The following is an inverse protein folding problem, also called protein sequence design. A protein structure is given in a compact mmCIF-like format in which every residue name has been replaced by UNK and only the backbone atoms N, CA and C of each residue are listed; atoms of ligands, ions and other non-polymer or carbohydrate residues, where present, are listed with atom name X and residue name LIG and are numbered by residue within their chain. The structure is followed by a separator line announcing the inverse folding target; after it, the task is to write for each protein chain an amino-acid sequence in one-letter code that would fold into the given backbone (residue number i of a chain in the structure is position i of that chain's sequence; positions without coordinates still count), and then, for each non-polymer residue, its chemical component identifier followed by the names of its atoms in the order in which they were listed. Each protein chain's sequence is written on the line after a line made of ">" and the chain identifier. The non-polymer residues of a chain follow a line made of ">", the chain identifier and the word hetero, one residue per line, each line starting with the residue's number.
data_IF_154925842807
#
_entry.id   IF_154925842807
#
_cell.length_a   1.000
_cell.length_b   1.000
_cell.length_c   1.000
_cell.angle_alpha   90.00
_cell.angle_beta   90.00
_cell.angle_gamma   90.00
#
_symmetry.space_group_name_H-M   'P 1'
#
loop_
_entity.id
_entity.type
_entity.pdbx_description
1 polymer ?
#
# COMPACT_ATOMS: atom_id res chain seq x y z
N UNK A 1 38.28 38.38 -0.88
CA UNK A 1 38.10 37.70 0.59
C UNK A 1 37.27 36.77 0.56
N UNK A 2 37.05 35.74 1.30
CA UNK A 2 35.56 35.15 1.13
C UNK A 2 34.36 35.58 1.78
N UNK A 3 33.42 35.77 1.85
CA UNK A 3 32.33 36.38 2.75
C UNK A 3 32.22 36.09 3.79
N UNK A 4 31.79 36.90 4.68
CA UNK A 4 31.71 36.48 6.08
C UNK A 4 30.98 35.31 6.16
N UNK A 5 31.15 34.80 6.74
CA UNK A 5 30.49 33.71 7.61
C UNK A 5 28.90 34.32 8.06
N UNK A 6 29.16 35.06 8.95
CA UNK A 6 28.05 35.68 9.81
C UNK A 6 27.04 36.64 9.08
N UNK A 7 27.80 36.95 8.02
CA UNK A 7 26.80 37.62 7.18
C UNK A 7 25.96 36.85 6.13
N UNK A 8 26.46 36.25 5.87
CA UNK A 8 26.21 34.89 5.48
C UNK A 8 24.82 33.92 6.02
N UNK A 9 25.16 33.80 7.30
CA UNK A 9 24.24 32.93 7.89
C UNK A 9 22.35 33.89 8.05
N UNK A 10 22.94 35.47 8.35
CA UNK A 10 22.18 36.12 8.51
C UNK A 10 21.21 36.91 7.13
N UNK A 11 22.04 37.03 5.69
CA UNK A 11 21.07 36.73 4.96
C UNK A 11 20.35 35.53 4.34
N UNK A 12 20.61 34.35 5.19
CA UNK A 12 19.53 33.11 4.80
C UNK A 12 19.18 33.05 5.76
N UNK A 13 19.10 33.60 6.88
CA UNK A 13 17.79 33.53 7.61
C UNK A 13 16.60 34.44 7.67
N UNK A 14 17.27 35.54 6.75
CA UNK A 14 16.36 36.96 6.68
C UNK A 14 15.45 35.69 4.91
N UNK A 15 15.95 35.44 4.47
CA UNK A 15 15.52 34.83 2.71
C UNK A 15 14.41 33.73 3.42
N UNK A 16 14.96 32.85 4.15
CA UNK A 16 14.10 31.87 5.08
C UNK A 16 12.29 32.99 5.43
N UNK A 17 13.05 33.59 6.79
CA UNK A 17 11.73 34.29 7.25
C UNK A 17 10.90 34.93 6.03
N UNK A 18 11.53 35.38 5.23
CA UNK A 18 10.73 35.69 3.84
C UNK A 18 9.74 35.24 3.63
N UNK A 19 10.12 33.73 2.95
CA UNK A 19 9.31 32.75 2.43
C UNK A 19 8.68 32.28 3.13
N UNK A 20 8.44 31.85 4.78
CA UNK A 20 7.45 31.81 5.26
C UNK A 20 6.31 32.16 5.74
N UNK A 21 6.93 33.94 5.57
CA UNK A 21 6.00 34.40 5.54
C UNK A 21 4.96 34.57 4.39
N UNK A 22 4.92 34.24 2.87
CA UNK A 22 4.20 34.05 1.71
C UNK A 22 4.02 32.40 1.94
N UNK A 23 4.17 31.52 2.94
CA UNK A 23 3.65 30.13 3.16
C UNK A 23 2.31 30.33 4.08
N UNK A 24 0.91 29.90 2.85
CA UNK A 24 -0.52 29.98 3.37
C UNK A 24 -1.30 28.12 3.56
N UNK A 25 -1.81 27.93 4.57
CA UNK A 25 -2.67 26.80 4.60
C UNK A 25 -3.71 26.66 3.05
N UNK A 26 -3.35 25.48 2.55
CA UNK A 26 -3.59 24.98 1.39
C UNK A 26 -4.99 24.19 1.29
N UNK A 27 -6.54 24.32 1.18
CA UNK A 27 -7.11 23.30 1.52
C UNK A 27 -7.25 22.49 -0.22
N UNK A 28 -7.33 21.57 -0.16
CA UNK A 28 -7.43 20.30 -1.93
C UNK A 28 -8.69 20.17 -2.07
N UNK A 29 -8.84 20.26 -3.36
CA UNK A 29 -10.26 19.87 -4.02
C UNK A 29 -10.30 18.22 -3.59
N UNK A 30 -11.49 17.99 -2.98
CA UNK A 30 -11.72 16.26 -2.36
C UNK A 30 -11.77 15.61 -4.00
N UNK A 31 -11.06 14.29 -3.94
CA UNK A 31 -11.12 13.57 -5.18
C UNK A 31 -12.45 13.04 -5.27
N UNK A 32 -12.86 12.79 -6.46
CA UNK A 32 -14.16 11.78 -6.74
C UNK A 32 -13.77 10.25 -5.87
N UNK A 33 -15.15 10.42 -5.34
CA UNK A 33 -15.68 8.88 -5.01
C UNK A 33 -14.65 9.01 -2.76
N UNK A 34 -14.34 9.83 -2.60
CA UNK A 34 -13.66 10.14 -1.67
C UNK A 34 -14.26 10.02 0.15
N UNK A 35 -15.82 9.70 -0.21
CA UNK A 35 -16.17 9.39 0.67
C UNK A 35 -16.75 7.98 0.94
N UNK A 36 -15.79 7.00 -0.41
CA UNK A 36 -16.20 5.70 -0.33
C UNK A 36 -14.83 5.00 -0.17
N UNK A 37 -14.02 6.21 -0.01
CA UNK A 37 -12.56 5.45 0.91
C UNK A 37 -12.27 4.64 1.66
N UNK A 38 -11.84 3.45 1.55
CA UNK A 38 -10.92 2.37 2.96
C UNK A 38 -10.83 3.44 4.27
N UNK A 39 -9.98 4.72 3.92
CA UNK A 39 -9.57 5.63 4.70
C UNK A 39 -10.33 6.37 5.57
N UNK A 40 -11.36 6.52 4.72
CA UNK A 40 -12.30 7.31 5.63
C UNK A 40 -13.64 6.56 5.94
N UNK A 41 -13.96 5.30 5.39
CA UNK A 41 -14.97 4.46 6.13
C UNK A 41 -14.65 3.56 6.95
N UNK A 42 -13.05 3.76 6.97
CA UNK A 42 -12.62 2.67 8.25
C UNK A 42 -13.25 1.18 8.46
N UNK A 43 -13.11 0.86 7.02
CA UNK A 43 -13.90 -0.55 6.86
C UNK A 43 -12.83 -1.85 6.64
N UNK A 44 -11.84 -1.26 6.69
CA UNK A 44 -10.27 -2.68 6.62
C UNK A 44 -10.47 -3.39 7.39
N UNK A 45 -9.79 -4.45 7.38
CA UNK A 45 -9.28 -5.74 8.91
C UNK A 45 -8.60 -5.29 9.80
N UNK A 46 -7.47 -4.37 9.76
CA UNK A 46 -6.59 -3.61 10.32
C UNK A 46 -6.97 -2.72 11.47
N UNK A 47 -8.58 -2.48 11.53
CA UNK A 47 -9.36 -1.54 12.80
C UNK A 47 -9.84 -2.58 13.55
N UNK A 48 -9.67 -3.44 13.28
CA UNK A 48 -10.11 -4.38 14.18
C UNK A 48 -11.44 -5.45 14.01
N UNK A 49 -11.86 -5.31 13.14
CA UNK A 49 -13.03 -5.78 12.06
C UNK A 49 -12.80 -7.35 12.48
N UNK A 50 -13.45 -8.13 12.06
CA UNK A 50 -13.31 -9.49 12.58
C UNK A 50 -13.80 -10.37 11.32
N UNK A 51 -12.11 -10.89 10.65
CA UNK A 51 -12.00 -11.45 9.46
C UNK A 51 -12.37 -12.85 9.76
N UNK A 52 -13.56 -13.59 10.89
CA UNK A 52 -13.98 -14.52 11.18
C UNK A 52 -14.72 -15.40 9.87
N UNK A 53 -15.22 -14.71 8.86
CA UNK A 53 -15.82 -15.16 7.39
C UNK A 53 -14.64 -16.01 6.95
N UNK A 54 -13.51 -15.75 7.12
CA UNK A 54 -12.40 -16.66 6.27
C UNK A 54 -12.29 -17.84 6.44
N UNK A 55 -12.50 -18.17 7.76
CA UNK A 55 -12.19 -19.65 8.39
C UNK A 55 -13.17 -20.83 7.72
N UNK A 56 -13.28 -21.71 6.75
CA UNK A 56 -14.14 -23.24 6.61
C UNK A 56 -14.18 -23.80 7.81
N UNK A 57 -15.49 -24.65 8.00
CA UNK A 57 -15.57 -25.81 8.84
C UNK A 57 -15.07 -27.01 8.70
N UNK A 58 -14.81 -27.69 9.15
CA UNK A 58 -14.19 -28.94 9.01
C UNK A 58 -15.14 -29.92 7.85
N UNK A 59 -14.98 -30.37 6.84
CA UNK A 59 -16.35 -31.53 5.98
C UNK A 59 -16.22 -32.48 6.89
N UNK A 60 -17.94 -32.92 6.96
CA UNK A 60 -18.13 -34.18 8.06
C UNK A 60 -17.48 -35.29 6.98
N UNK A 61 -17.03 -35.08 5.68
CA UNK A 61 -16.24 -36.77 5.45
C UNK A 61 -15.36 -36.23 5.50
N UNK A 62 -14.03 -35.86 6.70
CA UNK A 62 -13.09 -36.01 6.86
C UNK A 62 -13.26 -37.27 8.05
N UNK A 63 -12.25 -38.37 8.42
CA UNK A 63 -12.42 -39.27 9.15
C UNK A 63 -11.77 -38.63 10.47
N UNK A 64 -12.09 -39.18 11.90
CA UNK A 64 -11.61 -38.57 13.12
C UNK A 64 -10.00 -38.34 12.85
N UNK A 65 -9.46 -39.45 12.89
CA UNK A 65 -7.63 -39.35 12.59
C UNK A 65 -6.94 -38.44 11.97
N UNK A 66 -7.92 -37.62 10.68
CA UNK A 66 -7.47 -36.52 10.00
C UNK A 66 -8.39 -35.45 10.41
N UNK A 67 -9.44 -35.49 11.40
CA UNK A 67 -9.58 -34.35 11.41
C UNK A 67 -8.92 -33.01 12.06
N UNK A 68 -7.95 -33.71 13.08
CA UNK A 68 -6.88 -32.41 13.81
C UNK A 68 -6.01 -32.11 12.91
N UNK A 69 -5.90 -32.79 11.88
CA UNK A 69 -4.78 -32.76 10.69
C UNK A 69 -5.07 -31.60 9.68
N UNK A 70 -6.67 -31.52 9.46
CA UNK A 70 -7.17 -30.18 8.26
C UNK A 70 -7.40 -29.40 8.94
N UNK A 71 -7.80 -29.41 10.93
CA UNK A 71 -7.60 -28.18 11.55
C UNK A 71 -6.54 -27.21 11.19
N UNK A 72 -5.26 -28.03 11.20
CA UNK A 72 -4.07 -27.54 11.25
C UNK A 72 -3.94 -26.66 9.82
N UNK A 73 -3.86 -27.38 9.08
CA UNK A 73 -3.92 -27.55 7.47
C UNK A 73 -4.54 -25.99 6.90
N UNK A 74 -5.52 -25.80 7.83
CA UNK A 74 -6.80 -24.74 7.25
C UNK A 74 -6.56 -23.64 8.17
N UNK A 75 -6.04 -23.77 9.70
CA UNK A 75 -5.16 -22.47 10.28
C UNK A 75 -4.31 -22.42 9.29
N UNK A 76 -3.49 -22.52 8.46
CA UNK A 76 -2.67 -22.43 7.42
C UNK A 76 -3.20 -21.52 6.28
N UNK A 77 -3.81 -22.45 6.02
CA UNK A 77 -5.21 -21.49 4.59
C UNK A 77 -5.78 -20.14 5.31
N UNK A 78 -6.55 -20.12 6.21
CA UNK A 78 -6.54 -18.90 7.20
C UNK A 78 -5.75 -18.04 7.33
N UNK A 79 -4.56 -18.23 7.75
CA UNK A 79 -3.92 -17.41 7.79
C UNK A 79 -3.03 -16.56 6.47
N UNK A 80 -3.18 -17.32 5.29
CA UNK A 80 -2.67 -17.00 4.39
C UNK A 80 -3.79 -16.20 3.60
N UNK A 81 -4.95 -16.77 3.99
CA UNK A 81 -5.96 -15.41 3.33
C UNK A 81 -5.78 -14.20 3.71
N UNK A 82 -6.12 -14.66 4.99
CA UNK A 82 -6.01 -12.80 6.07
C UNK A 82 -4.71 -12.20 5.65
N UNK A 83 -3.49 -13.21 5.36
CA UNK A 83 -2.41 -12.45 5.01
C UNK A 83 -2.63 -11.07 3.48
N UNK A 84 -3.63 -11.82 2.38
CA UNK A 84 -3.53 -11.42 1.75
C UNK A 84 -4.84 -10.60 1.29
N UNK A 85 -5.75 -10.58 2.18
CA UNK A 85 -6.73 -9.68 2.50
C UNK A 85 -6.18 -8.25 3.14
N UNK A 86 -5.28 -8.29 4.21
CA UNK A 86 -4.60 -7.08 4.72
C UNK A 86 -3.63 -6.23 3.54
N UNK A 87 -2.82 -7.59 3.08
CA UNK A 87 -2.26 -6.84 1.91
C UNK A 87 -2.60 -6.29 0.36
N UNK A 88 -3.68 -6.70 0.40
CA UNK A 88 -4.54 -5.60 -0.69
C UNK A 88 -5.62 -4.46 -0.11
N UNK A 89 -5.74 -4.86 1.36
CA UNK A 89 -6.16 -3.49 1.53
C UNK A 89 -5.45 -2.54 2.16
N UNK A 90 -3.92 -2.71 2.51
CA UNK A 90 -2.90 -2.01 2.76
C UNK A 90 -2.61 -1.06 0.84
N UNK A 91 -2.80 -2.09 -0.06
CA UNK A 91 -2.59 -1.81 -1.22
C UNK A 91 -3.34 -0.35 -1.76
N UNK A 92 -4.69 -0.32 -1.15
CA UNK A 92 -5.50 0.45 -1.43
C UNK A 92 -5.61 1.48 -0.58
N UNK A 93 -5.05 1.48 0.49
CA UNK A 93 -5.15 2.74 1.44
C UNK A 93 -3.93 3.54 1.10
N UNK A 94 -2.71 2.88 0.23
CA UNK A 94 -1.50 3.21 -0.44
C UNK A 94 -1.93 4.48 -1.23
N UNK A 95 -2.36 3.56 -2.49
CA UNK A 95 -3.06 4.17 -3.34
C UNK A 95 -3.96 5.54 -2.85
N UNK A 96 -5.13 5.51 -2.03
CA UNK A 96 -6.29 6.40 -1.66
C UNK A 96 -5.05 7.58 -1.58
N UNK A 97 -4.03 7.37 -0.54
CA UNK A 97 -3.25 8.56 0.18
C UNK A 97 -2.45 9.01 -1.00
N UNK A 98 -1.56 8.31 -1.87
CA UNK A 98 -1.38 9.08 -3.02
C UNK A 98 -1.99 9.76 -3.72
N UNK A 99 -3.15 9.36 -3.74
CA UNK A 99 -4.28 10.50 -4.36
C UNK A 99 -4.39 11.86 -4.06
N UNK A 100 -4.48 11.51 -2.72
CA UNK A 100 -4.71 12.64 -1.72
C UNK A 100 -3.40 13.68 -1.85
N UNK A 101 -2.21 13.27 -1.51
CA UNK A 101 -1.26 13.64 -1.84
C UNK A 101 -0.96 14.58 -3.27
N UNK A 102 -1.34 14.19 -4.47
CA UNK A 102 -0.98 14.77 -5.14
C UNK A 102 -2.40 15.82 -5.63
N UNK A 103 -3.25 15.73 -4.80
CA UNK A 103 -4.36 16.87 -4.98
C UNK A 103 -4.08 17.89 -3.59
N UNK A 104 -3.43 17.75 -2.70
CA UNK A 104 -2.40 18.52 -2.14
C UNK A 104 -1.45 19.19 -2.56
N UNK A 105 -0.51 18.15 -3.43
CA UNK A 105 0.18 19.20 -4.50
C UNK A 105 -0.51 20.46 -5.56
N UNK A 106 -1.27 20.03 -6.66
CA UNK A 106 -2.14 20.55 -7.11
C UNK A 106 -2.49 21.86 -6.43
N UNK A 107 -3.25 21.73 -5.45
CA UNK A 107 -3.67 23.40 -4.61
C UNK A 107 -2.67 23.97 -4.26
N UNK A 108 -1.33 23.59 -4.25
CA UNK A 108 -0.52 24.02 -3.64
C UNK A 108 0.52 24.96 -4.53
N UNK A 109 0.38 24.23 -6.05
CA UNK A 109 0.88 24.76 -6.92
C UNK A 109 -0.10 26.15 -8.18
N UNK A 110 -1.60 26.06 -7.42
CA UNK A 110 -2.42 27.05 -7.86
C UNK A 110 -2.32 28.04 -7.58
N UNK A 111 -1.85 27.62 -5.58
CA UNK A 111 -1.11 29.06 -5.16
C UNK A 111 0.45 29.56 -5.26
N UNK A 112 0.81 29.18 -6.04
CA UNK A 112 1.98 29.16 -6.59
C UNK A 112 3.33 28.86 -5.41
N UNK A 113 2.81 28.14 -4.23
CA UNK A 113 3.92 27.34 -3.39
C UNK A 113 4.16 26.13 -3.54
N UNK A 114 5.89 26.04 -3.59
CA UNK A 114 5.80 23.90 -4.23
C UNK A 114 6.27 23.66 -2.45
N UNK A 115 6.17 24.31 -1.49
CA UNK A 115 6.72 23.41 0.02
C UNK A 115 4.96 23.60 1.03
N UNK A 116 4.37 22.98 1.60
CA UNK A 116 3.63 22.49 2.44
C UNK A 116 4.26 23.48 3.61
N UNK A 117 2.75 24.66 4.26
CA UNK A 117 2.78 24.92 5.09
C UNK A 117 2.66 23.72 6.12
N UNK A 118 4.19 23.18 6.76
CA UNK A 118 3.86 22.14 8.31
C UNK A 118 4.84 22.66 9.04
N UNK A 119 5.11 21.83 10.27
CA UNK A 119 6.14 21.42 11.40
C UNK A 119 7.37 21.09 10.46
N UNK A 120 7.39 19.54 9.92
CA UNK A 120 8.44 19.49 9.00
C UNK A 120 9.05 20.68 8.05
N UNK A 121 8.07 21.46 7.64
CA UNK A 121 9.29 22.60 6.80
C UNK A 121 9.78 23.28 7.71
N UNK A 122 8.91 24.05 8.53
CA UNK A 122 9.95 24.94 9.50
C UNK A 122 11.14 24.33 10.05
N UNK A 123 11.11 23.08 10.70
CA UNK A 123 11.93 22.14 11.32
C UNK A 123 13.07 22.17 10.55
N UNK A 124 12.97 21.25 9.11
CA UNK A 124 14.10 21.75 8.48
C UNK A 124 14.56 22.75 7.93
N UNK A 125 14.11 23.72 7.80
CA UNK A 125 14.42 25.25 7.76
C UNK A 125 15.37 26.03 8.62
N UNK A 126 15.39 25.30 10.07
CA UNK A 126 15.84 25.66 11.07
C UNK A 126 16.95 24.84 11.34
N UNK A 127 17.29 23.76 10.80
CA UNK A 127 18.59 23.45 10.31
C UNK A 127 19.32 24.37 9.90
N UNK A 128 20.96 24.59 10.53
CA UNK A 128 21.60 25.55 9.92
C UNK A 128 22.61 24.57 8.42
N UNK A 129 22.47 23.37 8.68
CA UNK A 129 23.39 22.88 7.28
C UNK A 129 22.88 22.93 5.79
N UNK A 130 21.34 23.47 5.58
CA UNK A 130 20.85 23.68 4.31
C UNK A 130 21.76 24.36 3.54
N UNK A 131 22.72 24.74 3.65
CA UNK A 131 23.28 25.47 2.58
C UNK A 131 23.70 24.87 0.76
N UNK A 132 23.50 23.83 1.02
CA UNK A 132 24.01 23.35 -0.72
C UNK A 132 22.25 23.29 -1.36
N UNK A 133 21.54 23.70 -1.36
CA UNK A 133 19.87 23.90 -1.28
C UNK A 133 19.69 25.42 -1.25
N UNK A 134 20.53 26.43 -1.25
CA UNK A 134 20.22 27.73 -1.74
C UNK A 134 21.10 28.45 -2.05
N UNK A 135 22.27 28.03 -2.90
CA UNK A 135 23.04 28.27 -4.42
C UNK A 135 22.34 27.51 -5.60
N UNK A 136 21.06 26.38 -5.36
CA UNK A 136 20.44 26.11 -6.52
C UNK A 136 19.10 27.67 -6.38
N UNK A 137 19.43 28.59 -7.14
CA UNK A 137 18.03 29.43 -7.48
C UNK A 137 17.38 28.00 -7.72
N UNK A 138 16.16 27.80 -7.02
CA UNK A 138 15.37 26.68 -7.71
C UNK A 138 15.31 26.85 -9.02
N UNK A 139 15.47 25.77 -9.86
CA UNK A 139 15.56 26.13 -11.20
C UNK A 139 14.15 26.23 -11.76
N UNK A 140 13.32 26.53 -11.05
CA UNK A 140 11.95 26.36 -10.60
C UNK A 140 11.68 28.14 -11.25
N UNK A 141 12.75 28.96 -10.62
CA UNK A 141 11.94 30.49 -11.22
C UNK A 141 12.81 30.65 -12.50
N UNK A 142 13.65 30.36 -13.02
CA UNK A 142 14.05 30.31 -14.77
C UNK A 142 13.26 30.18 -15.41
N UNK A 143 12.09 28.44 -14.79
CA UNK A 143 11.60 28.37 -16.02
C UNK A 143 9.74 29.25 -15.29
N UNK A 144 9.73 30.33 -16.16
CA UNK A 144 8.38 31.23 -16.07
C UNK A 144 7.35 30.59 -17.09
N UNK A 145 7.72 29.45 -17.71
CA UNK A 145 7.07 28.81 -18.41
C UNK A 145 6.36 27.27 -17.87
N UNK A 146 7.04 26.86 -16.34
CA UNK A 146 6.28 25.63 -15.97
C UNK A 146 5.56 25.89 -15.06
N UNK A 147 4.11 26.98 -15.38
CA UNK A 147 3.17 27.11 -14.72
C UNK A 147 2.53 25.73 -14.46
N UNK A 148 2.30 25.54 -13.15
CA UNK A 148 0.91 24.46 -13.28
C UNK A 148 -0.11 24.64 -14.10
N UNK A 149 -0.56 23.62 -14.36
CA UNK A 149 -1.52 23.40 -15.42
C UNK A 149 -2.50 22.04 -15.51
N UNK A 150 -3.69 22.30 -15.98
CA UNK A 150 -4.51 20.99 -15.16
C UNK A 150 -4.01 19.64 -15.93
N UNK A 151 -3.27 19.95 -17.11
CA UNK A 151 -2.87 18.73 -17.59
C UNK A 151 -2.21 17.77 -16.81
N UNK A 152 -0.56 19.08 -16.33
CA UNK A 152 0.08 18.28 -14.84
C UNK A 152 -0.47 17.70 -14.14
N UNK A 153 -1.63 18.15 -13.70
CA UNK A 153 -2.26 17.52 -12.83
C UNK A 153 -2.63 15.71 -13.07
N UNK A 154 -3.55 16.22 -14.41
CA UNK A 154 -3.88 14.40 -15.16
C UNK A 154 -2.68 13.64 -15.08
N UNK A 155 -1.23 14.03 -15.26
CA UNK A 155 -0.35 13.76 -16.02
C UNK A 155 0.13 12.61 -14.62
N UNK A 156 -0.03 13.66 -13.29
CA UNK A 156 0.26 13.03 -12.08
C UNK A 156 -0.69 11.96 -11.33
N UNK A 157 -1.99 12.27 -11.57
CA UNK A 157 -2.99 11.10 -11.26
C UNK A 157 -2.48 9.95 -11.76
N UNK A 158 -2.48 9.64 -13.35
CA UNK A 158 -1.84 8.77 -14.01
C UNK A 158 -0.82 7.73 -13.48
N UNK A 159 0.13 8.79 -13.61
CA UNK A 159 1.72 8.22 -13.06
C UNK A 159 1.38 7.48 -11.96
N UNK A 160 0.50 7.78 -10.83
CA UNK A 160 -0.17 7.02 -9.65
C UNK A 160 -0.88 6.03 -9.92
N UNK A 161 -1.93 5.88 -11.14
CA UNK A 161 -2.34 5.06 -11.40
C UNK A 161 -1.71 4.10 -11.63
N UNK A 162 -0.85 3.78 -12.86
CA UNK A 162 0.20 3.02 -13.51
C UNK A 162 1.09 2.77 -12.57
N UNK A 163 1.26 2.92 -11.70
CA UNK A 163 2.22 2.88 -10.57
C UNK A 163 1.44 1.51 -9.85
N UNK A 164 0.43 1.92 -8.73
CA UNK A 164 -0.25 0.99 -8.55
C UNK A 164 -1.04 0.41 -8.97
N UNK A 165 -1.22 0.29 -10.45
CA UNK A 165 -1.50 -1.00 -11.00
C UNK A 165 -0.42 -2.21 -11.50
N UNK A 166 0.68 -1.57 -11.21
CA UNK A 166 2.05 -2.51 -11.73
C UNK A 166 1.76 -2.98 -10.61
N UNK A 167 2.37 -2.08 -9.56
CA UNK A 167 2.04 -3.06 -7.63
C UNK A 167 1.25 -3.80 -7.66
N UNK A 168 -0.31 -3.42 -7.66
CA UNK A 168 -0.97 -4.44 -7.81
C UNK A 168 -1.23 -6.07 -8.68
N UNK A 169 -0.65 -5.85 -10.42
CA UNK A 169 -0.07 -7.02 -10.43
C UNK A 169 0.84 -7.92 -10.22
N UNK A 170 1.86 -7.50 -9.44
CA UNK A 170 3.03 -8.20 -8.86
C UNK A 170 2.66 -9.14 -7.75
N UNK A 171 1.54 -7.83 -6.82
CA UNK A 171 1.03 -8.68 -5.67
C UNK A 171 0.33 -9.76 -5.82
N UNK A 172 -0.94 -9.93 -6.94
CA UNK A 172 -1.20 -10.15 -7.53
C UNK A 172 -0.59 -12.46 -7.92
N UNK A 173 0.28 -11.73 -8.88
CA UNK A 173 0.86 -12.56 -8.80
C UNK A 173 2.10 -13.36 -7.85
N UNK A 174 2.05 -12.67 -6.31
CA UNK A 174 2.81 -13.59 -5.47
C UNK A 174 1.54 -14.39 -4.47
N UNK A 175 0.43 -13.92 -4.54
CA UNK A 175 -0.06 -14.66 -3.97
C UNK A 175 -0.74 -15.74 -4.21
N UNK A 176 -0.74 -15.79 -6.40
CA UNK A 176 -1.25 -17.14 -6.78
C UNK A 176 -0.34 -17.99 -6.08
N UNK A 177 1.40 -17.66 -6.45
CA UNK A 177 2.47 -18.42 -5.87
C UNK A 177 1.70 -19.05 -4.68
N UNK A 178 1.92 -18.17 -3.79
CA UNK A 178 1.70 -18.53 -2.41
C UNK A 178 0.84 -19.28 -1.77
N UNK A 179 -0.57 -19.35 -2.72
CA UNK A 179 -1.71 -20.34 -2.51
C UNK A 179 -1.42 -21.31 -3.40
N UNK A 180 -0.52 -21.47 -4.63
CA UNK A 180 -0.74 -23.15 -5.12
C UNK A 180 0.94 -23.34 -4.64
N UNK A 181 1.99 -22.86 -3.94
CA UNK A 181 2.37 -23.36 -3.31
C UNK A 181 2.00 -23.81 -1.73
N UNK A 182 1.45 -23.38 -1.29
CA UNK A 182 0.89 -24.01 0.01
C UNK A 182 0.18 -25.46 -0.14
N UNK A 183 -0.96 -24.99 -1.52
CA UNK A 183 -1.70 -26.42 -2.08
C UNK A 183 -1.19 -27.61 -2.05
N UNK A 184 0.17 -27.35 -3.09
CA UNK A 184 1.20 -28.16 -3.22
C UNK A 184 1.72 -29.37 -1.98
N UNK A 185 2.30 -28.20 -0.94
CA UNK A 185 2.68 -28.93 0.08
C UNK A 185 1.38 -29.66 0.95
N UNK A 186 0.41 -29.15 1.40
CA UNK A 186 -0.95 -29.87 1.99
C UNK A 186 -1.46 -30.52 1.51
N UNK A 187 -1.40 -31.45 -0.03
CA UNK A 187 -1.67 -31.73 -0.77
C UNK A 187 -0.45 -33.18 -0.37
N UNK A 188 1.06 -33.28 -0.35
CA UNK A 188 1.90 -34.12 0.02
C UNK A 188 1.76 -34.43 1.29
N UNK A 189 1.77 -33.00 2.10
CA UNK A 189 1.74 -33.93 3.83
C UNK A 189 0.15 -34.78 3.79
N UNK A 190 -0.61 -34.59 3.09
CA UNK A 190 -1.95 -34.92 3.01
C UNK A 190 -1.99 -36.54 3.13
N UNK A 191 -1.25 -36.74 1.99
CA UNK A 191 -0.73 -37.83 1.45
C UNK A 191 -0.19 -38.72 1.99
N UNK A 192 1.27 -38.20 2.65
CA UNK A 192 1.62 -39.13 4.04
C UNK A 192 1.30 -38.81 5.42
N UNK A 193 0.31 -38.31 5.64
CA UNK A 193 -0.63 -38.23 6.42
C UNK A 193 -1.83 -39.83 6.90
N UNK A 194 -2.10 -40.07 5.48
CA UNK A 194 -2.46 -41.00 4.83
C UNK A 194 -2.06 -42.11 4.84
N UNK A 195 -0.53 -42.57 4.49
CA UNK A 195 0.37 -43.47 4.52
C UNK A 195 0.46 -43.83 6.03
N UNK A 196 1.08 -42.99 7.17
CA UNK A 196 0.58 -43.10 8.23
C UNK A 196 0.42 -43.98 9.10
N UNK A 197 -1.44 -43.05 8.98
CA UNK A 197 -2.40 -44.01 9.47
C UNK A 197 -2.82 -45.30 8.63
N UNK A 198 -1.79 -45.87 7.55
CA UNK A 198 -2.50 -46.98 6.87
C UNK A 198 -3.61 -47.16 6.66
N UNK A 199 -4.18 -45.88 6.06
CA UNK A 199 -5.68 -45.71 5.64
C UNK A 199 -5.26 -45.78 3.85
N UNK A 200 -3.97 -45.86 3.23
CA UNK A 200 -3.61 -45.97 2.15
C UNK A 200 -2.35 -46.68 1.72
N UNK A 201 -2.53 -47.36 1.24
CA UNK A 201 -1.03 -48.08 0.71
C UNK A 201 -0.15 -47.13 0.03
N UNK A 202 0.95 -47.54 0.54
CA UNK A 202 2.36 -46.75 0.75
C UNK A 202 3.01 -46.84 -0.76
N UNK A 203 2.16 -47.88 -1.88
CA UNK A 203 2.58 -47.56 -2.93
C UNK A 203 1.42 -47.08 -4.26
N UNK A 204 0.43 -46.22 -3.39
CA UNK A 204 -0.61 -46.18 -4.04
C UNK A 204 -0.49 -44.13 -4.14
N UNK A 205 -0.86 -44.06 -5.10
CA UNK A 205 -1.45 -41.75 -5.25
C UNK A 205 -3.02 -41.85 -5.02
N UNK A 206 -3.31 -41.70 -3.65
CA UNK A 206 -4.49 -41.33 -3.76
C UNK A 206 -5.39 -39.88 -4.09
N UNK A 207 -6.40 -40.36 -4.51
CA UNK A 207 -6.68 -39.13 -5.11
C UNK A 207 -7.67 -38.52 -4.13
N UNK A 208 -7.20 -36.85 -3.64
CA UNK A 208 -7.51 -36.33 -2.81
C UNK A 208 -8.86 -35.53 -3.21
N UNK A 209 -9.92 -35.96 -2.16
CA UNK A 209 -11.37 -34.66 -2.28
C UNK A 209 -10.84 -33.15 -2.45
N UNK A 210 -11.19 -32.21 -3.44
CA UNK A 210 -10.87 -31.21 -3.43
C UNK A 210 -11.70 -30.16 -1.63
N UNK A 211 -12.86 -31.05 -1.40
CA UNK A 211 -13.76 -30.50 -0.18
C UNK A 211 -12.34 -30.57 0.83
N UNK A 212 -11.33 -32.07 1.07
CA UNK A 212 -10.66 -32.06 2.29
C UNK A 212 -9.28 -31.40 1.97
N UNK A 213 -8.70 -30.51 0.79
CA UNK A 213 -8.11 -29.51 0.48
C UNK A 213 -8.25 -28.28 -0.07
N UNK A 214 -9.13 -27.31 -0.13
CA UNK A 214 -9.34 -26.57 -0.41
C UNK A 214 -8.40 -25.17 -1.09
N UNK A 215 -8.20 -25.12 -2.25
CA UNK A 215 -7.71 -24.22 -2.41
C UNK A 215 -7.89 -22.79 -2.28
N UNK A 216 -6.54 -22.04 -2.10
CA UNK A 216 -7.16 -20.86 -1.38
C UNK A 216 -7.17 -19.82 -2.51
N UNK A 217 -8.27 -19.42 -2.73
CA UNK A 217 -8.97 -18.34 -3.70
C UNK A 217 -8.14 -17.24 -3.98
N UNK A 218 -7.65 -16.59 -5.30
CA UNK A 218 -7.09 -15.43 -5.04
C UNK A 218 -8.07 -14.49 -6.41
N UNK A 219 -8.55 -13.61 -5.41
CA UNK A 219 -9.58 -13.05 -6.54
C UNK A 219 -8.60 -11.71 -6.90
N UNK A 220 -9.07 -11.25 -8.52
CA UNK A 220 -8.39 -10.42 -9.32
C UNK A 220 -9.23 -9.02 -9.30
N UNK A 221 -10.37 -8.82 -8.94
CA UNK A 221 -11.73 -8.54 -8.81
C UNK A 221 -11.22 -7.66 -7.55
N UNK A 222 -10.45 -6.53 -7.69
CA UNK A 222 -11.02 -5.41 -6.65
C UNK A 222 -10.17 -4.23 -7.35
N UNK A 223 -10.77 -2.70 -7.42
CA UNK A 223 -10.43 -2.06 -7.33
C UNK A 223 -9.77 -1.25 -6.54
N UNK A 224 -8.68 -0.15 -7.12
CA UNK A 224 -7.87 0.76 -6.16
C UNK A 224 -8.10 1.42 -5.91
N UNK A 225 -8.93 2.16 -6.18
CA UNK A 225 -9.51 3.74 -6.42
C UNK A 225 -11.67 2.94 -6.38
N UNK A 226 -12.43 4.05 -5.91
CA UNK A 226 -13.71 4.04 -5.89
C UNK A 226 -14.09 5.10 -6.77
N UNK A 227 -15.16 4.45 -7.97
CA UNK A 227 -15.41 5.32 -9.16
C UNK A 227 -16.14 6.22 -8.93
#
# INVERSE_FOLDING_TARGET
>A
MPPNPFELFLSIRRQISSRRKNLTAVTPKLPAGYKDYLMVNCTYVLQGNTASTLSLSCPHSVEDPMREFFIEQENARYKLRLQHLIEREKLVLSAEQEILREHGRAARADMNQSTPLSACTVLREEEVYNFLHLDQPEECEKNVRARYNKRQFISWLQDVSDKYEKIKKFLLYRHRHEAESLNAVQKLDWECKLKDLGLCDHNATPVIDELHLPMVTVSDEFDLLPV
#
